data_IF_196848100763
#
_entry.id   IF_196848100763
#
_cell.length_a   1.000
_cell.length_b   1.000
_cell.length_c   1.000
_cell.angle_alpha   90.00
_cell.angle_beta   90.00
_cell.angle_gamma   90.00
#
_symmetry.space_group_name_H-M   'P 1'
#
loop_
_entity.id
_entity.type
_entity.pdbx_description
1 polymer ?
#
# COMPACT_ATOMS: atom_id res chain seq x y z
N UNK A 1 8.70 -6.83 -17.52
CA UNK A 1 8.87 -5.78 -17.02
C UNK A 1 9.92 -5.12 -17.90
N UNK A 2 10.50 -4.90 -19.14
CA UNK A 2 11.53 -4.21 -19.36
C UNK A 2 11.15 -2.69 -19.54
N UNK A 3 12.42 -1.40 -19.01
CA UNK A 3 11.72 -0.31 -19.29
C UNK A 3 10.44 0.62 -18.63
N UNK A 4 10.04 0.06 -17.53
CA UNK A 4 9.03 0.14 -16.95
C UNK A 4 9.26 1.25 -15.54
N UNK A 5 10.83 0.93 -15.20
CA UNK A 5 11.30 1.70 -13.89
C UNK A 5 11.92 2.88 -14.62
N UNK A 6 12.03 4.10 -13.90
CA UNK A 6 11.98 5.59 -13.91
C UNK A 6 11.13 6.37 -15.17
N UNK A 7 10.27 5.15 -15.47
CA UNK A 7 8.74 6.20 -16.51
C UNK A 7 7.99 6.99 -15.75
N UNK A 8 8.03 7.40 -14.42
CA UNK A 8 7.14 8.15 -14.25
C UNK A 8 6.06 7.44 -13.56
N UNK A 9 5.89 5.99 -13.78
CA UNK A 9 4.74 5.11 -13.44
C UNK A 9 4.28 4.31 -12.19
N UNK A 10 2.87 4.54 -12.45
CA UNK A 10 2.20 3.56 -10.89
C UNK A 10 2.29 2.13 -11.28
N UNK A 11 2.70 1.24 -10.57
CA UNK A 11 2.19 0.07 -10.86
C UNK A 11 1.34 -0.64 -9.31
N UNK A 12 0.50 -1.25 -9.99
CA UNK A 12 -0.77 -1.34 -9.32
C UNK A 12 -0.24 -3.42 -9.20
N UNK A 13 -0.56 -3.85 -7.66
CA UNK A 13 0.11 -5.16 -7.54
C UNK A 13 -1.04 -5.46 -6.39
N UNK A 14 -1.26 -7.12 -6.53
CA UNK A 14 -1.95 -7.76 -5.56
C UNK A 14 -0.88 -7.57 -4.64
N UNK A 15 -1.59 -7.60 -2.84
CA UNK A 15 -0.68 -7.93 -2.13
C UNK A 15 0.21 -8.74 -1.35
N UNK A 16 0.69 -9.91 -3.07
CA UNK A 16 1.47 -11.03 -2.82
C UNK A 16 2.80 -10.16 -2.98
N UNK A 17 2.70 -9.27 -4.00
CA UNK A 17 4.41 -8.51 -4.81
C UNK A 17 4.24 -6.62 -4.14
N UNK A 18 3.25 -6.91 -3.01
CA UNK A 18 3.48 -5.07 -2.62
C UNK A 18 4.24 -5.72 -1.24
N UNK A 19 4.77 -4.43 -0.69
CA UNK A 19 5.33 -4.49 0.49
C UNK A 19 5.76 -2.83 0.67
N UNK A 20 6.04 -2.52 1.81
CA UNK A 20 6.50 -1.18 2.43
C UNK A 20 8.15 -0.65 1.69
N UNK A 21 8.96 -2.25 1.96
CA UNK A 21 9.95 -2.29 1.51
C UNK A 21 10.14 -1.63 -0.02
N UNK A 22 9.60 -2.27 -0.99
CA UNK A 22 9.62 -2.46 -2.16
C UNK A 22 9.30 -0.97 -2.56
N UNK A 23 8.05 -0.71 -2.17
CA UNK A 23 7.65 0.77 -2.74
C UNK A 23 8.39 2.13 -2.00
N UNK A 24 9.24 1.80 -1.03
CA UNK A 24 10.54 2.42 -0.68
C UNK A 24 11.55 2.31 -1.98
N UNK A 25 12.28 1.24 -2.45
CA UNK A 25 13.22 0.88 -3.64
C UNK A 25 12.06 1.91 -5.11
N UNK A 26 11.04 1.24 -5.31
CA UNK A 26 10.74 2.18 -6.40
C UNK A 26 10.26 3.03 -6.22
N UNK A 27 10.33 3.79 -5.20
CA UNK A 27 9.91 5.22 -5.16
C UNK A 27 11.23 5.88 -5.64
N UNK A 28 12.40 5.70 -5.18
CA UNK A 28 13.38 5.91 -5.65
C UNK A 28 13.69 5.77 -6.69
N UNK A 29 13.58 4.98 -7.94
CA UNK A 29 13.26 4.80 -9.24
C UNK A 29 12.62 5.54 -9.81
N UNK A 30 11.10 6.86 -9.30
CA UNK A 30 10.63 7.36 -9.86
C UNK A 30 8.88 6.56 -10.20
N UNK A 31 8.84 5.49 -9.41
CA UNK A 31 8.06 4.59 -9.75
C UNK A 31 7.11 4.02 -8.40
N UNK A 32 5.79 4.68 -8.90
CA UNK A 32 4.89 4.12 -7.73
C UNK A 32 4.33 2.88 -7.20
N UNK A 33 4.01 2.44 -6.62
CA UNK A 33 3.86 1.26 -5.79
C UNK A 33 2.24 1.54 -5.35
N UNK A 34 1.14 0.69 -5.88
CA UNK A 34 -0.46 0.92 -5.24
C UNK A 34 -0.78 -0.38 -4.90
N UNK A 35 -1.77 -0.94 -3.82
CA UNK A 35 -1.41 -2.45 -3.93
C UNK A 35 -1.80 -2.13 -2.51
N UNK A 36 -2.66 -3.39 -2.03
CA UNK A 36 -3.33 -4.08 -0.50
C UNK A 36 -2.08 -4.62 0.39
N UNK A 37 -1.95 -4.34 1.33
CA UNK A 37 -0.91 -5.00 2.17
C UNK A 37 -1.36 -5.94 3.00
N UNK A 38 -0.53 -7.32 2.73
CA UNK A 38 -0.95 -8.17 4.43
C UNK A 38 -0.31 -7.91 5.59
N UNK A 39 -1.32 -7.61 6.94
CA UNK A 39 -0.77 -7.10 8.02
C UNK A 39 0.75 -7.67 8.00
N UNK A 40 0.82 -9.20 7.67
CA UNK A 40 1.76 -9.90 8.67
C UNK A 40 3.25 -9.66 7.94
N UNK A 41 3.67 -8.36 7.26
CA UNK A 41 4.91 -8.28 6.16
C UNK A 41 5.66 -7.42 6.78
N UNK A 42 6.55 -7.73 7.12
CA UNK A 42 7.95 -6.87 7.60
C UNK A 42 7.87 -5.32 7.38
N UNK A 43 7.96 -4.44 8.01
CA UNK A 43 8.24 -3.04 7.77
C UNK A 43 7.43 -2.13 8.09
N UNK A 44 5.91 -2.58 8.09
CA UNK A 44 4.22 -2.10 8.64
C UNK A 44 4.70 -1.44 9.59
N UNK A 45 3.88 -0.17 9.66
CA UNK A 45 4.00 0.92 10.83
C UNK A 45 2.77 0.05 11.66
N UNK A 46 3.50 -0.45 12.69
CA UNK A 46 2.63 -0.97 13.89
C UNK A 46 1.56 -0.29 14.61
N UNK A 47 1.59 1.20 14.63
CA UNK A 47 1.09 1.53 14.94
C UNK A 47 -0.95 1.52 13.96
N UNK A 48 -0.25 2.06 12.74
CA UNK A 48 -1.37 1.37 11.58
C UNK A 48 -1.88 0.17 11.64
N UNK A 49 -1.02 -0.93 11.69
CA UNK A 49 -1.68 -2.35 12.26
C UNK A 49 -2.43 -2.36 12.90
N UNK A 50 -1.82 -2.16 14.15
CA UNK A 50 -3.06 -2.48 15.66
C UNK A 50 -3.95 -1.01 15.52
N UNK A 51 -4.10 -0.27 14.73
CA UNK A 51 -4.92 -0.15 15.17
C UNK A 51 -6.85 -0.21 15.24
N UNK A 52 -7.39 -0.04 16.52
CA UNK A 52 -8.87 -0.55 16.17
C UNK A 52 -9.64 0.80 15.74
N UNK A 53 -10.72 0.03 14.11
CA UNK A 53 -10.87 1.17 13.73
C UNK A 53 -12.63 0.50 13.85
N UNK A 54 -13.29 1.34 14.43
CA UNK A 54 -14.38 1.19 14.35
C UNK A 54 -15.44 1.19 12.29
N UNK A 55 -16.34 0.32 11.95
CA UNK A 55 -16.72 0.49 11.05
C UNK A 55 -17.02 1.65 10.11
N UNK A 56 -16.90 1.77 8.76
CA UNK A 56 -16.34 2.77 7.77
C UNK A 56 -15.05 3.87 8.26
N UNK A 57 -14.66 3.60 9.36
CA UNK A 57 -12.71 4.92 9.55
C UNK A 57 -12.01 3.52 8.22
N UNK A 58 -10.92 4.89 8.60
CA UNK A 58 -9.45 4.93 7.73
C UNK A 58 -8.77 5.50 8.23
N UNK A 59 -7.94 4.77 8.84
CA UNK A 59 -6.32 5.37 9.70
C UNK A 59 -5.07 5.20 8.99
N UNK A 60 -4.55 6.26 8.82
CA UNK A 60 -3.40 5.92 7.89
C UNK A 60 -1.87 6.98 8.31
N UNK A 61 -0.75 6.66 7.64
CA UNK A 61 0.31 7.54 8.01
C UNK A 61 0.89 7.17 6.58
N UNK A 62 1.62 8.64 6.40
CA UNK A 62 2.65 8.83 5.45
C UNK A 62 4.64 9.02 6.38
N UNK A 63 5.04 8.73 5.68
CA UNK A 63 6.53 8.42 5.94
C UNK A 63 7.42 10.16 5.27
N UNK A 64 8.20 10.34 5.91
CA UNK A 64 8.52 12.08 4.74
C UNK A 64 9.37 11.56 3.47
N UNK A 65 9.32 10.01 2.93
CA UNK A 65 9.69 10.06 1.92
C UNK A 65 8.44 9.68 1.18
N UNK A 66 7.38 10.12 1.61
CA UNK A 66 5.97 10.01 0.66
C UNK A 66 5.18 8.83 0.64
N UNK A 67 5.97 7.67 1.29
CA UNK A 67 5.15 6.61 1.36
C UNK A 67 3.47 6.73 2.38
N UNK A 68 2.78 6.48 1.80
CA UNK A 68 1.29 6.02 2.71
C UNK A 68 0.71 4.79 2.84
N UNK A 69 0.80 4.22 4.25
CA UNK A 69 0.31 3.01 4.66
C UNK A 69 -0.76 3.49 5.43
N UNK A 70 -2.07 2.97 4.48
CA UNK A 70 -3.90 3.36 5.07
C UNK A 70 -4.09 1.84 5.69
N UNK A 71 -5.27 2.20 6.78
CA UNK A 71 -6.15 1.00 7.30
C UNK A 71 -7.27 1.13 7.43
N UNK A 72 -8.03 0.84 6.29
CA UNK A 72 -9.69 0.98 6.70
C UNK A 72 -10.33 -0.41 6.90
N UNK A 73 -11.55 -0.22 7.79
CA UNK A 73 -12.42 -0.94 7.87
C UNK A 73 -13.72 -1.02 7.49
N UNK A 74 -14.33 -1.94 6.30
CA UNK A 74 -15.05 -1.74 5.91
C UNK A 74 -16.81 -2.13 6.61
N UNK A 75 -17.79 -1.49 5.91
CA UNK A 75 -19.15 -2.50 5.95
C UNK A 75 -19.63 -3.44 5.50
N UNK A 76 -18.53 -3.86 3.95
CA UNK A 76 -19.38 -4.33 2.70
C UNK A 76 -18.75 -5.34 2.77
N UNK A 77 -19.40 -6.44 1.51
CA UNK A 77 -19.54 -7.58 0.59
C UNK A 77 -19.36 -6.85 -1.18
N UNK A 78 -18.36 -7.29 -1.33
CA UNK A 78 -17.80 -6.86 -2.78
C UNK A 78 -17.91 -7.57 -4.28
N UNK A 79 -18.11 -6.72 -5.29
CA UNK A 79 -18.46 -7.26 -6.84
C UNK A 79 -17.99 -6.30 -7.70
N UNK A 80 -16.73 -6.81 -8.36
CA UNK A 80 -15.94 -6.13 -9.58
C UNK A 80 -16.55 -6.52 -10.28
N UNK A 81 -16.26 -5.55 -11.62
CA UNK A 81 -16.62 -5.81 -13.30
C UNK A 81 -16.00 -4.61 -13.85
N UNK A 82 -15.23 -5.05 -15.14
CA UNK A 82 -14.27 -3.89 -16.14
C UNK A 82 -14.85 -2.26 -15.88
#
# INVERSE_FOLDING_TARGET
MNNLLYSGSTLFADNWYTSVGLARELATCGTHLVGTLRSNRKCNPKNVITASLNRSQIFGMESDNGITVLKSKDKRDVLPYA
#
